data_IF_398964132175
#
_entry.id   IF_398964132175
#
_cell.length_a   1.000
_cell.length_b   1.000
_cell.length_c   1.000
_cell.angle_alpha   90.00
_cell.angle_beta   90.00
_cell.angle_gamma   90.00
#
_symmetry.space_group_name_H-M   'P 1'
#
loop_
_entity.id
_entity.type
_entity.pdbx_description
1 polymer ?
#
# COMPACT_ATOMS: atom_id res chain seq x y z
N UNK A 1 41.54 -21.86 -49.30
CA UNK A 1 41.30 -20.37 -48.59
C UNK A 1 40.94 -19.29 -49.04
N UNK A 2 40.91 -18.81 -50.01
CA UNK A 2 39.54 -17.68 -50.55
C UNK A 2 38.13 -18.31 -50.46
N UNK A 3 38.13 -19.19 -50.89
CA UNK A 3 36.59 -19.62 -51.01
C UNK A 3 36.22 -19.32 -49.46
N UNK A 4 36.58 -19.82 -48.57
CA UNK A 4 36.28 -20.09 -47.36
C UNK A 4 35.91 -18.66 -46.70
N UNK A 5 37.36 -17.50 -46.79
CA UNK A 5 37.13 -16.37 -46.39
C UNK A 5 35.67 -15.91 -47.17
N UNK A 6 35.31 -16.31 -48.40
CA UNK A 6 33.87 -15.18 -48.61
C UNK A 6 32.71 -15.97 -48.00
N UNK A 7 32.91 -16.97 -48.15
CA UNK A 7 31.91 -18.10 -47.05
C UNK A 7 32.04 -17.32 -45.98
N UNK A 8 32.58 -16.92 -45.15
CA UNK A 8 32.70 -16.39 -43.62
C UNK A 8 32.08 -15.19 -43.55
N UNK A 9 32.69 -14.24 -45.06
CA UNK A 9 32.09 -12.84 -44.82
C UNK A 9 30.82 -13.10 -45.10
N UNK A 10 30.11 -13.24 -46.34
CA UNK A 10 28.73 -13.65 -46.51
C UNK A 10 27.71 -14.44 -45.27
N UNK A 11 28.63 -15.09 -44.75
CA UNK A 11 27.75 -15.63 -43.24
C UNK A 11 27.82 -14.87 -42.13
N UNK A 12 28.70 -14.13 -41.78
CA UNK A 12 28.73 -12.64 -41.05
C UNK A 12 27.80 -11.58 -41.15
N UNK A 13 27.68 -11.22 -42.69
CA UNK A 13 27.03 -10.62 -43.41
C UNK A 13 25.43 -11.04 -43.61
N UNK A 14 25.30 -12.01 -43.36
CA UNK A 14 23.71 -12.60 -43.26
C UNK A 14 22.85 -12.36 -41.96
N UNK A 15 24.46 -13.02 -40.96
CA UNK A 15 23.83 -12.78 -39.75
C UNK A 15 23.48 -11.39 -39.03
N UNK A 16 24.17 -10.15 -39.44
CA UNK A 16 23.50 -9.25 -39.03
C UNK A 16 22.49 -9.00 -39.99
N UNK A 17 21.73 -9.35 -40.97
CA UNK A 17 20.86 -8.82 -41.66
C UNK A 17 19.35 -9.10 -41.29
N UNK A 18 19.87 -10.79 -40.46
CA UNK A 18 18.83 -11.20 -39.82
C UNK A 18 18.83 -10.81 -38.07
N UNK A 19 19.64 -10.27 -37.27
CA UNK A 19 19.75 -9.33 -36.45
C UNK A 19 18.63 -8.33 -36.38
N UNK A 20 18.99 -7.81 -37.20
CA UNK A 20 18.11 -6.08 -37.41
C UNK A 20 16.56 -6.38 -37.30
N UNK A 21 15.47 -7.28 -38.08
CA UNK A 21 14.61 -7.57 -37.82
C UNK A 21 14.05 -8.06 -36.64
N UNK A 22 14.91 -9.00 -35.99
CA UNK A 22 14.68 -9.36 -34.85
C UNK A 22 14.54 -8.45 -33.53
N UNK A 23 15.43 -7.33 -33.58
CA UNK A 23 15.83 -6.36 -32.75
C UNK A 23 14.85 -5.65 -32.92
N UNK A 24 14.00 -5.24 -33.54
CA UNK A 24 12.82 -4.55 -34.52
C UNK A 24 11.39 -5.38 -34.06
N UNK A 25 11.61 -6.59 -34.00
CA UNK A 25 10.65 -7.27 -33.21
C UNK A 25 10.37 -7.36 -31.86
N UNK A 26 12.18 -7.00 -30.71
CA UNK A 26 11.89 -7.22 -29.24
C UNK A 26 11.18 -5.97 -29.02
N UNK A 27 11.84 -4.84 -29.41
CA UNK A 27 11.55 -3.66 -29.70
C UNK A 27 9.83 -3.02 -29.62
N UNK A 28 9.36 -3.62 -30.92
CA UNK A 28 7.45 -3.67 -30.84
C UNK A 28 6.93 -4.55 -30.00
N UNK A 29 7.08 -5.65 -29.82
CA UNK A 29 7.10 -6.02 -28.24
C UNK A 29 6.75 -5.40 -26.94
N UNK A 30 8.27 -5.19 -26.91
CA UNK A 30 8.40 -4.52 -25.35
C UNK A 30 7.35 -3.33 -25.13
N UNK A 31 7.05 -2.42 -26.51
CA UNK A 31 6.35 -1.20 -26.34
C UNK A 31 4.93 -1.46 -26.57
N UNK A 32 4.67 -2.66 -27.54
CA UNK A 32 3.56 -3.37 -26.95
C UNK A 32 2.91 -3.46 -25.60
N UNK A 33 3.90 -4.20 -24.91
CA UNK A 33 3.90 -4.59 -23.74
C UNK A 33 3.63 -3.44 -22.79
N UNK A 34 4.31 -2.67 -23.19
CA UNK A 34 4.73 -1.22 -21.97
C UNK A 34 2.91 -0.96 -22.25
N UNK A 35 2.61 -0.61 -24.06
CA UNK A 35 0.91 -0.32 -23.65
C UNK A 35 -0.12 -1.06 -22.99
N UNK A 36 0.04 -1.99 -23.15
CA UNK A 36 -1.24 -3.10 -22.87
C UNK A 36 -1.12 -3.17 -21.45
N UNK A 37 0.02 -3.27 -20.62
CA UNK A 37 -0.06 -3.49 -19.42
C UNK A 37 -0.14 -2.51 -18.82
N UNK A 38 0.24 -1.04 -18.61
CA UNK A 38 0.34 -0.32 -17.96
C UNK A 38 -0.68 0.45 -18.67
N UNK A 39 -1.36 1.12 -17.87
CA UNK A 39 -2.86 1.98 -18.48
C UNK A 39 -1.98 3.21 -17.13
N UNK A 40 -0.70 3.57 -17.25
CA UNK A 40 -0.14 4.90 -16.76
C UNK A 40 -1.53 5.95 -16.20
N UNK A 41 -1.97 6.09 -17.32
CA UNK A 41 -3.29 6.77 -17.21
C UNK A 41 -4.62 6.41 -16.24
N UNK A 42 -4.72 5.49 -16.00
CA UNK A 42 -5.58 4.81 -14.70
C UNK A 42 -4.92 4.74 -13.54
N UNK A 43 -4.14 4.39 -13.56
CA UNK A 43 -3.11 4.23 -12.47
C UNK A 43 -3.12 6.08 -11.44
N UNK A 44 -2.29 6.89 -12.73
CA UNK A 44 -2.43 8.04 -12.15
C UNK A 44 -3.76 9.06 -11.60
N UNK A 45 -4.61 8.47 -12.73
CA UNK A 45 -6.03 9.11 -12.10
C UNK A 45 -6.49 8.46 -11.09
N UNK A 46 -6.51 7.10 -10.67
CA UNK A 46 -7.20 6.91 -9.34
C UNK A 46 -6.24 7.03 -8.14
N UNK A 47 -5.08 6.94 -8.40
CA UNK A 47 -4.05 7.92 -7.47
C UNK A 47 -4.31 8.92 -7.01
N UNK A 48 -4.39 10.07 -8.27
CA UNK A 48 -4.41 11.05 -8.36
C UNK A 48 -5.86 11.92 -7.16
N UNK A 49 -6.72 10.96 -7.09
CA UNK A 49 -7.89 11.43 -6.58
C UNK A 49 -7.70 11.55 -4.98
N UNK A 50 -7.45 10.43 -4.83
CA UNK A 50 -7.09 9.95 -3.27
C UNK A 50 -5.66 10.86 -3.07
N UNK A 51 -4.77 11.19 -3.77
CA UNK A 51 -3.90 12.21 -3.13
C UNK A 51 -4.12 13.59 -2.90
N UNK A 52 -5.32 13.55 -3.92
CA UNK A 52 -5.51 15.35 -3.84
C UNK A 52 -6.77 15.06 -2.83
N UNK A 53 -7.69 14.76 -2.17
CA UNK A 53 -8.22 14.14 -1.09
C UNK A 53 -7.81 14.74 0.03
N UNK A 54 -6.63 14.20 0.29
CA UNK A 54 -5.65 13.83 1.83
C UNK A 54 -5.27 14.84 1.48
N UNK A 55 -4.34 15.38 0.49
CA UNK A 55 -3.97 16.59 0.79
C UNK A 55 -5.07 17.67 1.00
N UNK A 56 -5.67 17.86 0.25
CA UNK A 56 -6.71 18.99 1.10
C UNK A 56 -7.63 18.63 2.41
N UNK A 57 -7.28 17.53 3.22
CA UNK A 57 -7.51 17.47 4.68
C UNK A 57 -6.62 17.32 5.15
N UNK A 58 -5.54 17.10 5.07
CA UNK A 58 -4.41 16.70 6.19
C UNK A 58 -2.63 18.52 5.72
N UNK A 59 -3.21 18.77 4.51
CA UNK A 59 -2.02 19.74 4.58
C UNK A 59 -2.08 20.79 5.27
N UNK A 60 -3.41 21.22 6.00
CA UNK A 60 -3.14 22.36 7.01
C UNK A 60 -3.46 21.96 8.23
N UNK A 61 -3.33 21.04 8.78
CA UNK A 61 -3.47 20.44 9.80
C UNK A 61 -2.05 21.08 11.13
N UNK A 62 -2.46 22.06 11.69
CA UNK A 62 -1.16 22.55 12.43
C UNK A 62 -1.14 21.40 13.97
N UNK A 63 -2.68 21.23 14.24
CA UNK A 63 -2.29 20.79 15.77
C UNK A 63 -3.24 19.25 16.04
N UNK A 64 -2.95 18.56 16.60
CA UNK A 64 -3.75 17.72 16.98
C UNK A 64 -5.10 17.76 17.49
N UNK A 65 -4.98 18.56 17.40
CA UNK A 65 -7.07 18.95 17.91
C UNK A 65 -7.30 19.34 16.31
N UNK A 66 -6.68 19.86 15.83
CA UNK A 66 -7.54 20.04 14.25
C UNK A 66 -7.19 19.19 13.48
N UNK A 67 -6.42 17.93 14.05
CA UNK A 67 -6.19 16.56 13.17
C UNK A 67 -7.45 15.80 13.42
N UNK A 68 -7.56 15.68 14.71
CA UNK A 68 -9.20 14.76 15.22
C UNK A 68 -10.31 15.34 14.46
N UNK A 69 -10.70 16.62 14.07
CA UNK A 69 -11.35 17.28 13.58
C UNK A 69 -11.11 16.78 12.31
N UNK A 70 -9.81 17.06 11.12
CA UNK A 70 -10.08 16.35 9.87
C UNK A 70 -10.62 14.81 9.99
N UNK A 71 -10.10 14.06 10.97
CA UNK A 71 -10.09 12.45 11.26
C UNK A 71 -11.43 12.33 11.48
N UNK A 72 -12.85 13.52 12.51
CA UNK A 72 -14.09 13.40 12.69
C UNK A 72 -14.85 13.53 11.24
N UNK A 73 -14.81 14.76 10.55
CA UNK A 73 -15.10 15.21 9.55
C UNK A 73 -14.93 14.99 8.23
N UNK A 74 -13.82 15.52 7.38
CA UNK A 74 -13.78 15.39 6.17
C UNK A 74 -13.36 14.05 5.43
N UNK A 75 -12.45 13.20 6.71
CA UNK A 75 -11.75 11.92 6.30
C UNK A 75 -12.96 10.72 6.41
N UNK A 76 -13.96 10.71 7.78
CA UNK A 76 -15.16 9.89 7.69
C UNK A 76 -15.86 9.86 6.75
N UNK A 77 -16.32 11.31 6.57
CA UNK A 77 -16.86 11.42 5.22
C UNK A 77 -16.80 11.21 3.83
N UNK A 78 -15.19 10.85 3.62
CA UNK A 78 -14.80 10.63 2.30
C UNK A 78 -14.45 8.85 2.42
N UNK A 79 -13.94 8.69 3.62
CA UNK A 79 -13.54 6.76 3.65
C UNK A 79 -14.95 5.95 3.60
N UNK A 80 -15.77 6.58 4.70
CA UNK A 80 -17.09 5.69 4.94
C UNK A 80 -18.68 6.21 4.37
N UNK A 81 -18.23 6.57 3.23
CA UNK A 81 -19.90 6.87 2.68
C UNK A 81 -20.98 5.73 2.51
N UNK A 82 -21.74 6.07 2.85
CA UNK A 82 -22.95 5.62 3.39
C UNK A 82 -24.35 6.49 2.64
N UNK A 83 -24.34 6.77 1.91
CA UNK A 83 -25.16 7.71 1.57
C UNK A 83 -24.65 8.12 -0.19
N UNK A 84 -25.41 7.77 -1.19
CA UNK A 84 -25.16 8.48 -2.66
C UNK A 84 -25.54 10.04 -2.31
N UNK A 85 -24.82 10.33 -3.66
CA UNK A 85 -24.94 11.97 -4.11
C UNK A 85 -26.51 12.56 -3.95
N UNK A 86 -27.67 11.62 -4.26
CA UNK A 86 -29.01 12.14 -3.47
C UNK A 86 -29.32 12.02 -1.94
N UNK A 87 -28.60 11.69 -1.57
CA UNK A 87 -28.68 11.51 -0.32
C UNK A 87 -29.12 10.46 0.80
N UNK A 88 -29.59 8.87 -1.02
CA UNK A 88 -30.39 7.82 -0.44
C UNK A 88 -29.14 6.75 0.18
N UNK A 89 -29.48 5.93 1.15
CA UNK A 89 -28.91 5.06 1.74
C UNK A 89 -28.48 3.92 0.75
N UNK A 90 -26.97 3.86 0.74
CA UNK A 90 -26.32 3.00 -0.18
C UNK A 90 -26.44 1.49 0.62
N UNK A 91 -26.56 0.49 -0.13
CA UNK A 91 -27.04 -1.18 0.31
C UNK A 91 -25.47 -1.44 0.74
N UNK A 92 -26.13 -2.56 1.80
CA UNK A 92 -25.09 -3.45 2.16
C UNK A 92 -24.65 -4.94 1.44
N UNK A 93 -25.17 -4.54 0.45
CA UNK A 93 -25.30 -6.32 -0.45
C UNK A 93 -24.99 -7.39 0.03
N UNK A 94 -26.35 -8.12 0.03
CA UNK A 94 -26.37 -9.29 0.23
C UNK A 94 -27.98 -9.78 -0.83
N UNK A 95 -27.78 -9.31 -2.22
CA UNK A 95 -28.61 -9.15 -3.00
C UNK A 95 -28.28 -8.70 -4.46
N UNK A 96 -28.56 -9.90 -5.62
CA UNK A 96 -27.96 -9.61 -6.58
C UNK A 96 -26.56 -10.57 -7.08
N UNK A 97 -25.93 -10.57 -6.03
CA UNK A 97 -24.77 -11.38 -6.68
C UNK A 97 -23.21 -10.39 -6.01
N UNK A 98 -23.81 -9.04 -5.79
CA UNK A 98 -23.28 -7.93 -4.92
C UNK A 98 -22.99 -8.28 -4.06
N UNK A 99 -21.89 -9.54 -3.35
CA UNK A 99 -21.49 -9.40 -1.80
C UNK A 99 -21.28 -8.13 -1.09
N UNK A 100 -20.71 -7.41 -1.78
CA UNK A 100 -20.00 -6.09 -1.11
C UNK A 100 -20.31 -4.85 -1.20
N UNK A 101 -21.93 -4.85 -1.88
CA UNK A 101 -22.30 -3.38 -2.64
C UNK A 101 -21.90 -2.09 -2.78
N UNK A 102 -22.34 -1.35 -2.21
CA UNK A 102 -22.18 0.15 -2.71
C UNK A 102 -21.35 0.88 -1.02
N UNK A 103 -21.48 0.11 0.00
CA UNK A 103 -21.02 0.40 1.11
C UNK A 103 -19.22 0.63 1.15
N UNK A 104 -18.53 1.93 1.97
CA UNK A 104 -17.26 1.33 2.03
C UNK A 104 -16.21 1.71 0.32
N UNK A 105 -17.03 1.93 -0.64
CA UNK A 105 -16.89 2.42 -1.57
C UNK A 105 -16.19 3.70 -1.21
N UNK A 106 -15.14 4.16 -1.78
CA UNK A 106 -14.05 5.37 -1.36
C UNK A 106 -13.98 6.26 -3.26
N UNK A 107 -14.89 6.88 -3.05
CA UNK A 107 -14.96 8.09 -4.86
C UNK A 107 -15.47 6.53 -5.31
N UNK A 108 -15.57 6.72 -6.50
CA UNK A 108 -16.48 5.78 -7.59
C UNK A 108 -15.93 4.30 -7.81
N UNK A 109 -14.77 4.07 -7.54
CA UNK A 109 -14.27 3.02 -8.02
C UNK A 109 -13.49 1.83 -6.94
N UNK A 110 -13.07 2.34 -6.16
CA UNK A 110 -12.27 2.17 -4.76
C UNK A 110 -13.06 1.38 -4.02
N UNK A 111 -13.24 0.43 -3.64
CA UNK A 111 -13.30 -0.54 -2.44
C UNK A 111 -12.63 -1.01 -1.29
N UNK A 112 -12.93 -0.71 0.07
CA UNK A 112 -12.25 -1.11 1.13
C UNK A 112 -12.49 -2.49 1.48
N UNK A 113 -10.93 -2.77 1.82
CA UNK A 113 -10.55 -4.39 2.03
C UNK A 113 -10.44 -4.72 3.45
N UNK A 114 -11.02 -4.95 4.17
CA UNK A 114 -10.84 -5.36 5.57
C UNK A 114 -11.10 -4.12 6.56
N UNK A 115 -10.02 -3.41 7.08
CA UNK A 115 -10.29 -2.55 8.43
C UNK A 115 -9.64 -1.40 8.05
N UNK A 116 -9.55 -0.39 8.79
CA UNK A 116 -8.82 0.95 8.42
C UNK A 116 -8.18 0.56 9.88
N UNK A 117 -6.58 0.39 9.64
CA UNK A 117 -5.86 0.55 11.07
C UNK A 117 -4.85 1.58 11.10
N UNK A 118 -5.28 2.54 12.36
CA UNK A 118 -5.04 3.40 13.14
C UNK A 118 -3.60 2.58 14.16
N UNK A 119 -2.13 2.72 13.58
CA UNK A 119 -1.18 2.49 14.32
C UNK A 119 0.03 4.11 15.24
N UNK A 120 -0.03 4.00 16.14
CA UNK A 120 0.79 4.74 16.45
C UNK A 120 1.83 4.23 17.54
N UNK A 121 3.19 5.30 17.78
CA UNK A 121 4.37 5.14 18.37
C UNK A 121 4.63 6.42 19.37
N UNK A 122 5.13 6.42 20.70
CA UNK A 122 4.89 7.13 21.65
C UNK A 122 6.71 7.10 22.24
N UNK A 123 6.88 7.83 22.31
CA UNK A 123 8.23 8.17 23.25
C UNK A 123 8.08 7.08 24.29
N UNK A 124 7.29 7.33 25.33
CA UNK A 124 6.80 6.97 26.96
C UNK A 124 6.04 5.94 26.43
N UNK A 125 7.00 4.90 27.69
CA UNK A 125 6.19 3.56 27.79
C UNK A 125 5.03 4.10 28.96
N UNK A 126 5.20 4.75 29.39
CA UNK A 126 4.06 5.91 30.88
C UNK A 126 2.55 5.03 30.57
N UNK A 127 1.70 4.89 31.05
CA UNK A 127 0.06 4.26 31.09
C UNK A 127 -0.12 6.20 30.27
N UNK A 128 -1.07 5.90 29.12
CA UNK A 128 -2.12 7.25 29.04
C UNK A 128 -3.23 6.79 28.59
N UNK A 129 -3.96 7.82 28.28
CA UNK A 129 -5.55 7.54 28.29
C UNK A 129 -6.49 7.29 29.89
N UNK A 130 -6.00 7.58 30.73
CA UNK A 130 -5.85 7.19 31.91
C UNK A 130 -6.79 8.33 32.34
N UNK A 131 -7.56 9.11 31.10
CA UNK A 131 -8.63 10.26 31.02
C UNK A 131 -10.12 9.31 31.86
N UNK A 132 -10.94 9.48 32.71
CA UNK A 132 -11.98 9.26 32.82
C UNK A 132 -12.95 9.24 31.42
N UNK A 133 -13.78 7.91 31.07
CA UNK A 133 -14.24 8.28 30.18
C UNK A 133 -16.10 7.58 30.43
N UNK A 134 -17.26 8.69 30.17
CA UNK A 134 -18.26 8.19 30.46
C UNK A 134 -18.88 7.54 29.10
N UNK A 135 -19.04 6.18 28.45
CA UNK A 135 -19.45 5.31 27.11
C UNK A 135 -21.01 6.22 27.13
N UNK A 136 -20.60 6.65 25.70
CA UNK A 136 -22.45 6.78 25.53
C UNK A 136 -22.74 5.62 24.90
N UNK A 137 -22.30 4.09 24.53
CA UNK A 137 -22.75 3.28 23.84
C UNK A 137 -22.17 1.92 24.21
N UNK A 138 -22.64 1.18 24.03
CA UNK A 138 -22.28 -0.54 24.09
C UNK A 138 -20.37 -0.58 23.51
N UNK A 139 -20.85 0.09 22.26
CA UNK A 139 -19.49 0.25 21.64
C UNK A 139 -18.01 0.91 22.41
N UNK A 140 -18.47 2.11 22.89
CA UNK A 140 -17.36 2.88 23.40
C UNK A 140 -17.45 2.26 24.65
N UNK A 141 -18.34 1.66 25.30
CA UNK A 141 -18.19 1.30 26.69
C UNK A 141 -17.06 -0.45 26.27
N UNK A 142 -17.57 -1.32 25.45
CA UNK A 142 -16.55 -2.48 25.68
C UNK A 142 -15.08 -1.87 25.02
N UNK A 143 -15.08 -0.94 24.32
CA UNK A 143 -13.83 -0.13 23.86
C UNK A 143 -12.87 -0.05 25.12
N UNK A 144 -13.67 0.80 26.56
CA UNK A 144 -12.41 1.30 27.74
C UNK A 144 -12.56 0.18 28.28
N UNK A 145 -13.93 -1.15 28.66
CA UNK A 145 -13.81 -2.01 29.45
C UNK A 145 -12.21 -3.12 28.94
N UNK A 146 -12.02 -3.27 27.73
CA UNK A 146 -10.74 -4.05 27.01
C UNK A 146 -9.51 -2.94 27.01
N UNK A 147 -9.67 -1.63 27.30
CA UNK A 147 -8.47 -1.00 27.11
C UNK A 147 -8.10 -0.74 25.38
N UNK A 148 -8.84 -1.63 24.30
CA UNK A 148 -8.63 -1.28 23.20
C UNK A 148 -7.68 0.00 22.76
N UNK A 149 -6.90 0.19 21.90
CA UNK A 149 -5.90 1.20 21.57
C UNK A 149 -4.91 1.84 22.38
N UNK A 150 -5.15 1.23 23.93
CA UNK A 150 -4.33 2.20 24.65
C UNK A 150 -3.28 0.40 25.87
N UNK A 151 -3.74 -0.49 25.09
CA UNK A 151 -2.29 -1.25 25.54
C UNK A 151 -1.58 -1.63 24.00
N UNK A 152 -0.16 -2.24 24.56
CA UNK A 152 0.57 -2.40 23.53
C UNK A 152 0.42 -3.67 23.24
N UNK A 153 1.40 -3.85 21.50
CA UNK A 153 0.22 -5.19 21.12
C UNK A 153 1.65 -6.43 21.30
N UNK A 154 0.59 -7.39 21.70
CA UNK A 154 1.30 -8.52 22.47
C UNK A 154 1.79 -8.03 24.09
N UNK A 155 1.36 -6.95 24.39
CA UNK A 155 1.13 -6.80 26.50
C UNK A 155 -0.04 -7.38 26.94
N UNK A 156 0.71 -8.75 28.17
CA UNK A 156 -0.69 -9.06 29.05
C UNK A 156 -1.44 -7.43 29.18
N UNK A 157 -2.97 -7.86 29.63
CA UNK A 157 -3.75 -6.79 30.10
C UNK A 157 -3.24 -6.53 31.18
N UNK A 158 -2.39 -5.17 31.67
CA UNK A 158 -1.98 -5.40 32.88
C UNK A 158 -2.98 -4.45 33.79
N UNK A 159 -3.76 -3.99 33.44
CA UNK A 159 -4.72 -2.95 34.85
C UNK A 159 -6.36 -2.62 33.42
N UNK A 160 -7.15 -3.35 33.93
CA UNK A 160 -8.78 -2.48 33.87
C UNK A 160 -8.75 -1.27 34.10
N UNK A 161 -9.31 0.05 33.12
CA UNK A 161 -9.22 0.92 33.66
C UNK A 161 -10.79 1.22 34.12
N UNK A 162 -10.89 1.89 34.98
CA UNK A 162 -12.60 2.50 35.31
C UNK A 162 -12.99 2.99 34.38
N UNK A 163 -14.18 2.20 33.92
CA UNK A 163 -15.15 2.60 33.05
C UNK A 163 -16.72 2.53 33.26
N UNK A 164 -17.43 3.35 33.22
CA UNK A 164 -18.89 3.70 33.81
C UNK A 164 -19.04 4.88 33.85
N UNK A 165 -20.27 5.03 34.48
CA UNK A 165 -21.25 6.29 34.60
C UNK A 165 -20.52 7.01 35.93
N UNK A 166 -19.18 7.29 35.91
CA UNK A 166 -18.49 8.38 36.75
C UNK A 166 -19.42 9.44 36.56
N UNK A 167 -20.39 9.81 37.93
CA UNK A 167 -21.35 10.66 38.16
C UNK A 167 -20.52 11.87 38.12
N UNK A 168 -20.81 12.71 37.26
CA UNK A 168 -19.79 13.91 37.04
C UNK A 168 -18.86 14.81 38.21
N UNK A 169 -18.23 14.36 38.54
CA UNK A 169 -17.11 15.12 39.56
C UNK A 169 -17.12 16.31 38.37
N UNK A 170 -16.79 17.56 39.44
CA UNK A 170 -17.31 18.75 38.75
C UNK A 170 -16.48 18.87 38.07
N UNK A 171 -16.45 19.21 36.60
CA UNK A 171 -16.45 18.86 35.30
C UNK A 171 -15.27 20.38 35.06
N UNK A 172 -14.21 20.94 36.10
CA UNK A 172 -13.67 21.54 35.59
C UNK A 172 -12.19 21.16 36.64
N UNK A 173 -11.94 19.80 36.26
CA UNK A 173 -10.72 18.56 35.73
C UNK A 173 -10.26 19.19 34.50
N UNK A 174 -10.84 20.08 33.41
CA UNK A 174 -10.82 20.53 32.31
C UNK A 174 -8.77 21.16 32.50
N UNK A 175 -8.18 19.88 32.56
CA UNK A 175 -6.82 20.49 32.80
C UNK A 175 -6.46 21.19 30.97
N UNK A 176 -6.42 22.49 31.74
CA UNK A 176 -5.95 23.14 30.47
C UNK A 176 -4.02 22.49 30.69
N UNK A 177 -4.14 22.04 29.01
CA UNK A 177 -2.80 22.15 28.60
C UNK A 177 -2.32 23.64 28.18
N UNK A 178 -1.64 23.67 29.21
CA UNK A 178 -1.31 25.06 30.09
C UNK A 178 -0.87 25.94 28.19
N UNK A 179 -1.51 26.63 28.08
CA UNK A 179 -0.98 27.73 27.14
C UNK A 179 0.25 28.36 26.97
N UNK A 180 1.10 26.98 26.40
CA UNK A 180 2.40 27.56 25.68
C UNK A 180 1.81 28.47 24.49
N UNK A 181 2.11 30.01 24.64
CA UNK A 181 2.05 30.28 23.69
C UNK A 181 1.97 29.48 21.91
N UNK A 182 0.30 30.13 21.04
CA UNK A 182 0.41 29.37 19.94
C UNK A 182 1.09 30.23 18.91
N UNK A 183 2.53 30.06 18.95
CA UNK A 183 3.42 30.13 17.83
C UNK A 183 2.58 29.63 17.19
N UNK A 184 2.06 30.38 15.98
CA UNK A 184 1.50 29.71 14.45
C UNK A 184 3.06 29.32 13.96
N UNK A 185 2.92 28.18 14.10
CA UNK A 185 3.86 27.36 13.05
C UNK A 185 3.11 26.33 11.41
N UNK A 186 4.09 26.76 10.84
CA UNK A 186 3.21 26.57 9.61
C UNK A 186 3.76 25.23 9.19
N UNK A 187 2.95 24.53 9.18
CA UNK A 187 3.36 22.85 8.58
C UNK A 187 3.88 23.37 6.95
N UNK A 188 4.69 22.68 7.16
CA UNK A 188 5.22 22.11 5.70
C UNK A 188 5.61 20.73 5.41
N UNK A 189 4.95 20.60 3.98
CA UNK A 189 5.23 19.20 3.35
C UNK A 189 6.18 18.17 3.79
N UNK A 190 6.21 16.82 4.22
CA UNK A 190 7.61 16.39 4.57
C UNK A 190 8.41 16.32 3.57
N UNK A 191 9.58 17.01 3.59
CA UNK A 191 10.77 16.86 2.59
C UNK A 191 11.87 15.67 3.62
N UNK A 192 12.40 14.89 2.09
CA UNK A 192 13.38 13.48 2.36
C UNK A 192 14.56 14.47 3.32
N UNK A 193 15.11 15.77 3.03
CA UNK A 193 15.72 16.12 3.47
C UNK A 193 15.99 16.32 5.14
N UNK A 194 14.65 16.19 5.57
CA UNK A 194 14.31 16.41 7.41
C UNK A 194 14.38 14.98 7.57
N UNK A 195 14.65 13.38 6.90
CA UNK A 195 14.80 11.82 7.35
C UNK A 195 15.81 12.19 8.28
N UNK A 196 16.88 12.71 7.84
CA UNK A 196 17.85 13.24 9.09
C UNK A 196 17.82 13.78 10.55
N UNK A 197 16.83 14.41 10.64
CA UNK A 197 16.27 15.09 11.95
C UNK A 197 15.25 14.58 12.11
N UNK A 198 14.12 13.80 11.62
CA UNK A 198 13.03 13.49 11.60
C UNK A 198 13.97 11.96 12.61
N UNK A 199 14.22 11.77 13.49
CA UNK A 199 15.15 10.35 13.94
C UNK A 199 14.00 9.06 13.12
N UNK A 200 14.92 8.75 11.73
CA UNK A 200 14.33 7.50 11.27
C UNK A 200 14.17 6.11 12.66
N UNK A 201 12.58 6.21 12.83
CA UNK A 201 12.03 5.88 14.05
C UNK A 201 12.22 4.48 13.49
N UNK A 202 13.18 3.44 14.06
CA UNK A 202 13.43 2.29 13.47
C UNK A 202 12.59 1.70 14.53
N UNK A 203 11.89 0.90 13.43
CA UNK A 203 10.77 -0.04 13.86
C UNK A 203 10.69 -0.76 15.24
N UNK A 204 10.25 -0.01 16.19
CA UNK A 204 10.36 -0.88 17.71
C UNK A 204 8.87 -1.09 17.56
N UNK A 205 8.91 -2.62 17.12
CA UNK A 205 7.52 -2.82 16.77
C UNK A 205 6.61 -3.24 18.11
N UNK A 206 7.64 -3.07 19.42
CA UNK A 206 7.02 -3.59 20.72
C UNK A 206 6.54 -2.19 21.53
N UNK A 207 6.23 -0.76 20.80
CA UNK A 207 5.33 0.04 21.26
C UNK A 207 4.74 0.71 20.90
N UNK A 208 4.22 -0.22 19.90
CA UNK A 208 2.77 0.13 18.92
C UNK A 208 1.42 -0.17 20.13
N UNK A 209 0.80 1.18 19.15
CA UNK A 209 -0.64 1.23 20.01
C UNK A 209 -1.91 0.86 18.53
N UNK A 210 -2.75 0.57 18.84
CA UNK A 210 -3.53 0.02 17.48
C UNK A 210 -4.92 0.00 17.59
N UNK A 211 -5.19 0.34 16.65
CA UNK A 211 -7.19 0.37 16.87
C UNK A 211 -7.62 0.68 15.39
N UNK A 212 -9.12 -0.13 15.35
CA UNK A 212 -9.34 -0.49 14.02
C UNK A 212 -10.68 0.31 14.13
N UNK A 213 -10.58 0.98 12.72
CA UNK A 213 -12.46 1.48 12.07
C UNK A 213 -12.62 0.44 10.97
N UNK A 214 -13.59 -0.24 11.18
CA UNK A 214 -14.59 -1.54 10.28
C UNK A 214 -15.53 -0.35 9.03
N UNK A 215 -15.36 -1.08 7.91
CA UNK A 215 -15.84 -0.31 7.02
C UNK A 215 -18.15 -0.77 7.00
N UNK A 216 -17.76 -1.51 7.57
CA UNK A 216 -19.26 -1.99 7.93
C UNK A 216 -19.98 -1.46 8.89
N UNK A 217 -19.47 -1.07 9.78
CA UNK A 217 -20.23 -0.05 10.58
C UNK A 217 -20.76 1.09 10.98
N UNK A 218 -21.58 1.92 11.34
CA UNK A 218 -22.43 3.10 11.01
C UNK A 218 -21.41 3.83 11.08
N UNK A 219 -21.57 5.15 10.62
CA UNK A 219 -20.89 6.34 10.35
C UNK A 219 -20.88 6.95 11.84
N UNK A 220 -21.69 6.93 12.52
CA UNK A 220 -22.22 7.45 13.86
C UNK A 220 -21.72 7.16 14.97
N UNK A 221 -21.14 5.69 14.52
CA UNK A 221 -20.66 4.71 15.80
C UNK A 221 -18.87 5.00 15.32
N UNK A 222 -18.82 5.09 13.93
CA UNK A 222 -17.29 5.44 13.90
C UNK A 222 -17.05 6.25 14.38
N UNK A 223 -17.81 7.69 14.46
CA UNK A 223 -17.62 9.24 15.14
C UNK A 223 -17.44 8.64 16.16
N UNK A 224 -18.49 8.46 17.05
CA UNK A 224 -18.65 7.97 18.32
C UNK A 224 -16.86 7.46 18.93
N UNK A 225 -16.46 6.10 18.34
CA UNK A 225 -15.01 5.34 18.44
C UNK A 225 -13.70 6.23 18.11
N UNK A 226 -14.24 7.61 17.66
CA UNK A 226 -12.86 8.17 16.94
C UNK A 226 -13.10 8.87 18.35
N UNK A 227 -14.37 9.97 19.00
CA UNK A 227 -14.50 10.65 19.94
C UNK A 227 -13.74 9.92 21.31
N UNK A 228 -14.28 8.83 21.34
CA UNK A 228 -13.22 8.21 22.78
C UNK A 228 -12.02 8.40 22.71
N UNK A 229 -11.30 7.81 21.52
CA UNK A 229 -9.98 7.91 21.12
C UNK A 229 -9.46 9.35 21.31
N UNK A 230 -9.97 10.47 20.50
CA UNK A 230 -10.17 11.47 21.44
C UNK A 230 -9.91 12.33 22.46
N UNK A 231 -11.44 11.86 23.42
CA UNK A 231 -11.25 12.37 24.94
C UNK A 231 -10.37 11.65 25.93
N UNK A 232 -10.01 10.74 25.50
CA UNK A 232 -8.98 9.94 25.92
C UNK A 232 -7.59 9.88 25.69
N UNK A 233 -7.37 10.82 24.88
CA UNK A 233 -6.18 11.44 24.61
C UNK A 233 -5.16 10.44 23.83
N UNK A 234 -5.63 9.93 22.72
CA UNK A 234 -5.05 8.67 21.98
C UNK A 234 -4.00 9.03 21.41
N UNK A 235 -3.96 10.29 21.04
CA UNK A 235 -2.69 11.68 20.64
C UNK A 235 -2.55 12.74 21.52
N UNK A 236 -1.43 12.55 22.17
CA UNK A 236 -0.20 13.12 22.58
C UNK A 236 0.60 14.09 22.19
N UNK A 237 1.32 14.94 23.63
CA UNK A 237 2.66 15.12 23.06
C UNK A 237 3.69 14.59 22.66
N UNK A 238 3.36 13.52 23.71
CA UNK A 238 4.65 12.50 23.63
C UNK A 238 4.35 11.08 22.25
N UNK A 239 3.20 11.96 21.56
CA UNK A 239 3.25 10.94 20.25
C UNK A 239 4.06 11.60 19.53
N UNK A 240 5.10 10.47 18.83
CA UNK A 240 5.61 10.80 18.11
C UNK A 240 5.80 10.24 16.26
N UNK A 241 4.59 9.43 16.63
CA UNK A 241 4.38 8.49 14.70
C UNK A 241 2.96 8.15 15.24
N UNK A 242 2.06 8.77 13.90
CA UNK A 242 1.12 7.50 13.71
C UNK A 242 0.41 7.77 12.23
N UNK A 243 0.42 6.31 12.08
CA UNK A 243 -0.10 5.64 10.46
C UNK A 243 -1.63 5.25 10.36
N UNK A 244 -2.14 5.56 9.73
CA UNK A 244 -3.42 5.83 8.81
C UNK A 244 -3.69 4.42 7.55
N UNK A 245 -3.58 3.33 8.02
CA UNK A 245 -3.48 2.28 6.89
C UNK A 245 -5.08 1.44 6.74
N UNK A 246 -4.71 1.15 5.29
CA UNK A 246 -6.24 0.86 5.01
C UNK A 246 -5.94 0.25 3.35
N UNK A 247 -6.69 -0.80 3.01
CA UNK A 247 -5.98 -1.41 1.47
C UNK A 247 -7.45 -0.83 0.57
N UNK A 248 -7.54 -0.45 -0.57
CA UNK A 248 -8.31 0.09 -1.79
C UNK A 248 -8.30 -1.00 -2.73
N UNK A 249 -9.25 -1.76 -3.01
CA UNK A 249 -9.43 -2.62 -3.97
C UNK A 249 -10.03 -2.03 -5.27
N UNK A 250 -9.23 -1.87 -6.84
CA UNK A 250 -10.77 -1.86 -7.82
C UNK A 250 -10.12 -2.84 -8.67
N UNK A 251 -11.14 -3.18 -9.07
CA UNK A 251 -11.58 -4.08 -10.50
C UNK A 251 -12.64 -3.63 -11.61
N UNK A 252 -12.59 -1.97 -11.91
CA UNK A 252 -13.44 -1.39 -12.30
C UNK A 252 -12.53 -0.54 -13.42
N UNK A 253 -11.51 -0.39 -13.48
CA UNK A 253 -10.64 0.19 -14.51
C UNK A 253 -9.58 -0.66 -14.98
N UNK A 254 -9.89 -1.29 -15.91
CA UNK A 254 -8.80 -2.46 -16.31
C UNK A 254 -8.75 -3.70 -15.12
N UNK A 255 -7.31 -3.55 -15.01
CA UNK A 255 -7.11 -5.20 -14.60
C UNK A 255 -6.97 -4.51 -12.45
N UNK A 256 -7.96 -5.86 -12.27
CA UNK A 256 -7.59 -5.42 -10.69
C UNK A 256 -6.58 -5.77 -9.66
N UNK A 257 -6.64 -4.07 -8.72
CA UNK A 257 -5.51 -4.17 -8.12
C UNK A 257 -6.43 -3.62 -6.84
N UNK A 258 -5.14 -4.36 -6.20
CA UNK A 258 -5.01 -3.62 -4.46
C UNK A 258 -3.89 -2.58 -3.99
N UNK A 259 -4.72 -1.00 -3.81
CA UNK A 259 -3.59 0.29 -3.53
C UNK A 259 -3.66 0.10 -1.99
N UNK A 260 -2.52 -0.02 -1.48
CA UNK A 260 -1.86 0.25 -0.14
C UNK A 260 -1.78 1.29 0.13
N UNK A 261 -2.94 1.65 0.83
CA UNK A 261 -2.49 3.44 0.90
C UNK A 261 -2.51 3.94 2.61
N UNK A 262 -1.35 4.54 3.18
CA UNK A 262 -0.75 4.70 4.09
C UNK A 262 -0.58 6.13 4.48
N UNK A 263 -1.50 6.89 5.36
CA UNK A 263 -1.29 8.17 5.97
C UNK A 263 -0.80 8.23 6.98
N UNK A 264 0.57 8.62 7.13
CA UNK A 264 1.74 9.32 8.09
C UNK A 264 1.72 10.40 8.84
N UNK A 265 1.36 11.08 9.97
CA UNK A 265 1.74 11.87 10.27
C UNK A 265 2.98 11.59 11.90
N UNK A 266 4.09 12.42 11.29
CA UNK A 266 5.24 12.66 11.96
C UNK A 266 5.18 13.82 12.98
N UNK A 267 5.14 13.92 14.55
CA UNK A 267 4.86 14.83 15.49
C UNK A 267 6.83 15.20 15.88
N UNK A 268 7.02 16.14 15.92
CA UNK A 268 8.47 16.60 16.10
C UNK A 268 8.19 17.08 17.55
N UNK A 269 9.35 16.55 18.23
CA UNK A 269 9.37 17.57 19.69
C UNK A 269 9.21 19.42 19.48
N UNK A 270 9.54 19.58 18.80
CA UNK A 270 9.04 21.17 18.72
C UNK A 270 7.59 21.33 18.00
N UNK A 271 6.88 20.30 18.51
CA UNK A 271 5.28 20.04 17.92
C UNK A 271 4.91 20.62 16.59
N UNK A 272 5.57 20.41 15.81
CA UNK A 272 5.01 20.36 14.70
C UNK A 272 4.91 19.33 13.82
N UNK A 273 3.96 19.06 13.48
CA UNK A 273 2.97 18.13 12.42
C UNK A 273 3.55 17.38 10.86
N UNK A 274 4.16 16.56 10.92
CA UNK A 274 4.54 16.30 9.21
C UNK A 274 3.34 15.62 9.03
N UNK A 275 2.81 15.92 7.34
CA UNK A 275 2.19 14.77 6.82
C UNK A 275 2.71 14.21 5.69
N UNK A 276 2.73 12.85 5.54
CA UNK A 276 3.42 11.69 4.31
C UNK A 276 2.18 10.89 3.85
N UNK A 277 2.26 10.72 2.52
CA UNK A 277 1.06 9.64 2.10
C UNK A 277 1.83 8.69 1.02
N UNK A 278 1.53 7.33 1.41
CA UNK A 278 2.17 6.18 0.43
C UNK A 278 1.39 5.63 0.29
N UNK A 279 1.49 5.85 -1.37
CA UNK A 279 0.24 4.94 -1.78
C UNK A 279 1.10 3.72 -3.00
N UNK A 280 0.94 2.89 -2.71
CA UNK A 280 1.25 1.46 -3.45
C UNK A 280 0.41 0.42 -3.81
N UNK A 281 0.47 0.42 -5.36
CA UNK A 281 -0.37 -0.53 -5.98
C UNK A 281 0.17 -1.90 -6.36
N UNK A 282 -0.59 -3.17 -6.06
CA UNK A 282 -0.56 -4.35 -5.99
C UNK A 282 -1.47 -4.78 -7.00
N UNK A 283 -0.78 -5.41 -8.37
CA UNK A 283 -2.09 -5.81 -8.99
C UNK A 283 -1.77 -7.03 -8.79
N UNK A 284 -3.44 -7.67 -8.70
CA UNK A 284 -4.31 -9.30 -8.06
C UNK A 284 -4.11 -10.04 -9.35
N UNK A 285 -4.50 -9.47 -10.63
CA UNK A 285 -4.22 -9.77 -12.24
C UNK A 285 -3.00 -9.62 -12.81
N UNK A 286 -2.52 -10.64 -13.54
CA UNK A 286 -1.29 -10.61 -14.31
C UNK A 286 -1.58 -9.92 -15.82
N UNK A 287 -3.06 -10.22 -16.01
CA UNK A 287 -3.21 -9.90 -17.81
C UNK A 287 -4.37 -8.96 -17.72
N UNK A 288 -4.35 -8.16 -17.78
CA UNK A 288 -5.39 -7.39 -18.15
C UNK A 288 -6.56 -7.79 -19.11
N UNK A 289 -6.24 -8.47 -20.50
CA UNK A 289 -6.86 -8.60 -21.09
C UNK A 289 -5.97 -10.13 -22.02
N UNK A 290 -7.09 -10.99 -23.10
CA UNK A 290 -5.89 -11.94 -23.43
C UNK A 290 -4.74 -11.42 -25.09
N UNK A 291 -5.06 -10.29 -25.01
CA UNK A 291 -4.23 -9.49 -26.11
C UNK A 291 -2.96 -9.49 -25.18
N UNK A 292 -3.06 -8.78 -23.73
CA UNK A 292 -1.83 -8.42 -23.17
C UNK A 292 -1.36 -9.92 -22.88
N UNK A 293 -1.42 -10.72 -22.71
CA UNK A 293 -1.11 -12.19 -22.74
C UNK A 293 -0.39 -12.68 -23.98
N UNK A 294 -1.69 -12.76 -25.56
CA UNK A 294 -0.37 -13.09 -26.49
C UNK A 294 1.09 -12.59 -26.97
N UNK A 295 0.78 -10.77 -26.23
CA UNK A 295 1.58 -10.17 -26.57
C UNK A 295 3.03 -10.64 -25.84
N UNK A 296 2.70 -10.89 -24.56
CA UNK A 296 3.68 -11.52 -23.69
C UNK A 296 4.11 -12.96 -24.29
N UNK A 297 3.27 -13.63 -24.57
CA UNK A 297 3.47 -15.10 -24.93
C UNK A 297 4.74 -15.05 -26.29
N UNK A 298 4.23 -13.98 -27.13
CA UNK A 298 4.83 -13.89 -28.16
C UNK A 298 6.52 -13.13 -28.55
N UNK A 299 6.56 -12.30 -27.21
CA UNK A 299 7.82 -12.09 -26.97
C UNK A 299 8.83 -12.89 -26.22
N UNK A 300 8.20 -14.06 -25.01
CA UNK A 300 8.61 -14.75 -24.70
C UNK A 300 9.23 -15.64 -25.73
N UNK A 301 8.69 -16.47 -27.12
CA UNK A 301 9.05 -17.06 -27.84
C UNK A 301 9.91 -16.53 -28.33
N UNK A 302 10.08 -15.47 -29.03
CA UNK A 302 11.05 -14.24 -29.98
C UNK A 302 12.49 -14.63 -28.66
N UNK A 303 11.75 -14.12 -27.29
CA UNK A 303 13.59 -14.35 -26.56
C UNK A 303 14.66 -16.12 -26.54
N UNK A 304 13.07 -17.02 -26.36
CA UNK A 304 13.02 -18.01 -26.49
C UNK A 304 14.27 -18.35 -27.38
N UNK A 305 13.88 -18.50 -28.36
CA UNK A 305 14.03 -18.74 -30.15
C UNK A 305 15.71 -17.93 -29.96
N UNK A 306 15.74 -16.94 -29.71
CA UNK A 306 17.22 -16.11 -29.66
C UNK A 306 18.10 -16.66 -28.65
N UNK A 307 17.59 -16.96 -27.22
CA UNK A 307 18.53 -17.23 -26.58
C UNK A 307 19.23 -18.58 -26.84
N UNK A 308 17.87 -19.62 -27.13
CA UNK A 308 18.67 -21.15 -27.80
C UNK A 308 19.38 -20.63 -28.94
N UNK A 309 19.17 -20.08 -29.83
CA UNK A 309 20.36 -19.60 -30.89
C UNK A 309 21.99 -19.23 -30.40
N UNK A 310 21.52 -17.96 -29.16
CA UNK A 310 22.88 -17.47 -29.12
C UNK A 310 23.59 -18.83 -28.14
N UNK A 311 22.92 -19.08 -27.67
CA UNK A 311 24.02 -20.35 -26.48
C UNK A 311 24.40 -21.63 -27.30
N UNK A 312 23.66 -22.00 -28.34
CA UNK A 312 24.22 -23.08 -29.61
C UNK A 312 25.86 -22.14 -30.04
N UNK A 313 25.30 -20.91 -30.34
CA UNK A 313 26.62 -20.44 -31.10
C UNK A 313 27.67 -20.40 -30.07
N UNK A 314 27.28 -20.18 -28.63
CA UNK A 314 28.41 -20.06 -27.50
C UNK A 314 28.64 -21.58 -27.68
N UNK A 315 28.26 -22.41 -27.47
CA UNK A 315 28.52 -24.19 -27.32
C UNK A 315 29.45 -24.19 -28.64
N UNK A 316 28.89 -23.81 -29.83
CA UNK A 316 29.69 -24.20 -31.01
C UNK A 316 31.33 -23.46 -30.66
N UNK A 317 31.47 -22.12 -30.43
CA UNK A 317 32.40 -21.89 -29.85
C UNK A 317 33.73 -22.45 -29.15
N UNK A 318 32.62 -22.77 -27.71
CA UNK A 318 33.44 -23.62 -26.74
C UNK A 318 33.92 -24.68 -27.45
N UNK A 319 32.98 -25.58 -28.12
CA UNK A 319 33.76 -26.76 -28.82
C UNK A 319 34.64 -26.38 -29.67
N UNK A 320 35.53 -25.22 -30.30
CA UNK A 320 36.60 -24.64 -30.83
C UNK A 320 37.39 -24.56 -29.81
N UNK A 321 37.46 -24.17 -28.75
CA UNK A 321 37.93 -23.62 -28.24
C UNK A 321 38.29 -21.61 -28.23
N UNK A 322 37.14 -21.50 -28.60
CA UNK A 322 37.15 -20.16 -29.28
C UNK A 322 36.62 -19.11 -28.46
N UNK A 323 35.44 -19.57 -27.26
CA UNK A 323 34.86 -19.48 -26.56
C UNK A 323 34.67 -17.75 -25.96
N UNK A 324 35.99 -17.62 -25.28
CA UNK A 324 36.60 -16.04 -24.96
C UNK A 324 36.52 -15.16 -25.70
N UNK A 325 37.40 -15.69 -27.27
CA UNK A 325 37.24 -14.28 -28.52
C UNK A 325 35.95 -14.41 -28.73
N UNK A 326 34.87 -15.18 -28.35
CA UNK A 326 33.39 -15.18 -29.36
C UNK A 326 33.19 -14.07 -27.86
N UNK A 327 33.02 -14.77 -26.72
CA UNK A 327 32.16 -13.86 -25.62
C UNK A 327 32.45 -12.55 -25.33
N UNK A 328 34.09 -12.35 -26.03
CA UNK A 328 34.69 -10.67 -25.99
C UNK A 328 34.00 -9.99 -26.98
N UNK A 329 33.48 -10.11 -28.12
CA UNK A 329 33.22 -9.63 -29.04
C UNK A 329 31.61 -8.92 -28.33
N UNK A 330 31.85 -7.46 -29.11
CA UNK A 330 31.04 -6.70 -28.22
C UNK A 330 29.85 -6.84 -28.64
N UNK A 331 29.21 -7.21 -29.54
CA UNK A 331 27.95 -7.85 -30.04
C UNK A 331 27.44 -8.50 -29.60
N UNK A 332 28.73 -10.28 -29.49
CA UNK A 332 27.94 -11.31 -28.72
C UNK A 332 27.60 -11.01 -27.42
N UNK A 333 28.84 -10.11 -26.60
CA UNK A 333 28.61 -9.69 -24.93
C UNK A 333 27.07 -8.85 -25.34
N UNK A 334 26.92 -7.99 -25.66
CA UNK A 334 25.60 -7.32 -25.67
C UNK A 334 24.26 -8.09 -25.83
N UNK A 335 24.00 -9.34 -26.90
CA UNK A 335 23.27 -10.28 -27.02
C UNK A 335 23.19 -10.98 -25.59
N UNK A 336 23.95 -11.45 -25.25
CA UNK A 336 24.16 -12.05 -23.97
C UNK A 336 23.71 -11.38 -22.59
N UNK A 337 23.83 -10.10 -22.58
CA UNK A 337 23.70 -9.54 -21.47
C UNK A 337 21.78 -9.09 -21.56
N UNK A 338 20.95 -9.03 -23.08
CA UNK A 338 20.03 -9.05 -23.11
C UNK A 338 18.95 -10.34 -23.16
N UNK A 339 19.67 -11.68 -23.36
CA UNK A 339 18.97 -13.10 -22.83
C UNK A 339 19.24 -12.99 -21.25
N UNK A 340 20.09 -12.39 -20.60
CA UNK A 340 20.42 -12.36 -18.81
C UNK A 340 19.31 -11.39 -18.34
N UNK A 341 19.00 -10.12 -19.34
CA UNK A 341 17.90 -9.23 -19.21
C UNK A 341 16.24 -9.55 -19.15
N UNK A 342 16.35 -10.37 -20.04
CA UNK A 342 15.31 -11.47 -20.36
C UNK A 342 15.14 -12.48 -19.29
N UNK A 343 16.04 -13.18 -18.73
CA UNK A 343 15.55 -14.05 -17.51
C UNK A 343 15.19 -13.45 -16.19
N UNK A 344 16.19 -11.97 -15.85
CA UNK A 344 15.45 -11.39 -15.28
C UNK A 344 14.41 -10.64 -14.96
N UNK A 345 13.68 -10.23 -16.27
CA UNK A 345 12.52 -9.89 -16.58
C UNK A 345 11.38 -11.05 -16.35
N UNK A 346 11.38 -12.49 -16.70
CA UNK A 346 10.63 -13.65 -16.66
C UNK A 346 11.25 -13.70 -15.21
N UNK A 347 11.97 -13.96 -14.10
CA UNK A 347 12.13 -13.75 -12.92
C UNK A 347 11.04 -13.18 -12.06
N UNK A 348 11.06 -11.58 -12.46
CA UNK A 348 10.15 -10.82 -12.04
C UNK A 348 9.12 -10.99 -12.21
N UNK A 349 8.31 -11.34 -13.23
CA UNK A 349 7.10 -11.34 -13.64
C UNK A 349 6.28 -13.17 -12.82
N UNK A 350 7.15 -13.97 -12.84
CA UNK A 350 7.15 -15.09 -11.28
C UNK A 350 7.01 -14.49 -10.18
N UNK A 351 7.70 -13.60 -9.90
CA UNK A 351 7.76 -12.95 -8.49
C UNK A 351 6.35 -12.36 -8.04
N UNK A 352 5.81 -11.20 -9.13
CA UNK A 352 4.77 -10.38 -9.42
C UNK A 352 3.84 -11.50 -9.02
N UNK A 353 3.59 -12.58 -10.10
CA UNK A 353 2.60 -14.03 -10.00
C UNK A 353 2.58 -14.11 -8.51
N UNK A 354 3.50 -14.48 -7.90
CA UNK A 354 3.69 -15.15 -6.47
C UNK A 354 3.21 -14.14 -5.50
N UNK A 355 3.55 -12.86 -5.51
CA UNK A 355 3.18 -11.60 -4.63
C UNK A 355 1.27 -11.77 -4.61
N UNK A 356 1.04 -11.55 -5.92
CA UNK A 356 -0.61 -11.41 -6.65
C UNK A 356 -1.40 -12.62 -5.79
N UNK A 357 -0.64 -14.19 -5.78
CA UNK A 357 -1.40 -15.13 -5.26
C UNK A 357 -1.47 -15.50 -3.77
N UNK A 358 0.19 -14.42 -3.16
CA UNK A 358 0.06 -14.72 -1.26
C UNK A 358 -0.80 -13.15 -0.66
N UNK A 359 -1.23 -12.37 -1.72
CA UNK A 359 -1.85 -11.25 -1.42
C UNK A 359 -3.39 -11.56 -1.35
N UNK A 360 -3.92 -12.38 -2.23
CA UNK A 360 -5.16 -12.49 -2.59
C UNK A 360 -5.41 -13.77 -1.69
N UNK A 361 -5.30 -14.83 -1.53
CA UNK A 361 -5.02 -15.88 -0.30
C UNK A 361 -5.00 -15.51 0.70
N UNK A 362 -3.99 -13.88 1.33
CA UNK A 362 -4.15 -13.61 2.74
C UNK A 362 -5.04 -12.44 2.78
N UNK A 363 -6.36 -11.99 1.19
CA UNK A 363 -7.26 -10.81 1.51
C UNK A 363 -8.30 -11.92 2.11
N UNK A 364 -8.62 -13.42 1.28
CA UNK A 364 -10.00 -14.36 0.78
C UNK A 364 -10.88 -14.46 2.10
N UNK A 365 -10.11 -14.98 3.08
CA UNK A 365 -10.83 -14.90 4.56
C UNK A 365 -11.23 -13.35 5.04
N UNK A 366 -10.41 -12.56 5.14
CA UNK A 366 -11.34 -11.48 5.33
C UNK A 366 -12.44 -10.51 5.01
N UNK A 367 -11.80 -10.89 3.05
CA UNK A 367 -13.41 -11.01 1.74
C UNK A 367 -14.72 -11.61 2.10
N UNK A 368 -14.14 -13.22 2.63
CA UNK A 368 -15.65 -13.40 3.07
C UNK A 368 -16.69 -13.09 4.18
N UNK A 369 -15.95 -12.87 5.04
CA UNK A 369 -16.88 -12.14 6.21
C UNK A 369 -17.79 -10.94 5.93
N UNK A 370 -16.98 -10.01 4.27
CA UNK A 370 -17.99 -9.26 3.82
C UNK A 370 -17.95 -8.21 4.87
N UNK A 371 -19.69 -7.10 5.23
CA UNK A 371 -19.49 -6.77 6.29
C UNK A 371 -20.20 -6.87 7.37
N UNK A 372 -19.82 -8.09 7.72
CA UNK A 372 -19.83 -9.04 9.10
C UNK A 372 -18.50 -8.77 9.70
N UNK A 373 -17.52 -8.28 9.48
CA UNK A 373 -16.58 -7.59 10.05
C UNK A 373 -16.27 -6.99 11.02
N UNK A 374 -15.73 -7.06 12.01
CA UNK A 374 -15.99 -6.00 13.26
C UNK A 374 -14.86 -6.71 14.04
N UNK A 375 -14.96 -6.02 15.71
CA UNK A 375 -13.86 -6.06 16.31
C UNK A 375 -13.32 -7.67 16.66
N UNK A 376 -14.89 -8.53 16.91
CA UNK A 376 -14.32 -9.76 17.21
C UNK A 376 -13.55 -10.58 16.02
N UNK A 377 -13.11 -9.70 14.89
CA UNK A 377 -12.14 -10.42 14.17
C UNK A 377 -10.86 -9.86 13.75
N UNK A 378 -10.51 -9.19 14.67
CA UNK A 378 -9.38 -8.30 14.57
C UNK A 378 -8.01 -9.54 14.71
N UNK A 379 -7.87 -10.68 15.22
CA UNK A 379 -6.81 -11.43 15.00
C UNK A 379 -7.02 -12.06 13.31
N UNK A 380 -8.20 -12.21 12.72
CA UNK A 380 -8.21 -12.42 11.37
C UNK A 380 -7.67 -10.96 10.21
N UNK A 381 -7.74 -10.05 10.62
CA UNK A 381 -7.50 -8.15 9.85
C UNK A 381 -5.89 -8.56 10.40
N UNK A 382 -5.60 -8.40 11.78
CA UNK A 382 -4.07 -8.78 11.83
C UNK A 382 -3.33 -9.50 11.31
N UNK A 383 -3.54 -10.33 10.83
CA UNK A 383 -3.18 -11.54 10.14
C UNK A 383 -2.82 -11.46 8.91
N UNK A 384 -3.57 -10.80 8.41
CA UNK A 384 -4.09 -10.22 7.06
C UNK A 384 -3.17 -8.48 6.68
N UNK A 385 -3.25 -7.67 7.25
CA UNK A 385 -2.01 -6.96 7.29
C UNK A 385 -0.79 -6.77 7.84
N UNK A 386 -0.46 -7.98 8.56
CA UNK A 386 1.04 -8.42 8.44
C UNK A 386 1.49 -9.15 7.17
N UNK A 387 0.34 -10.07 6.85
CA UNK A 387 0.84 -10.56 5.21
C UNK A 387 0.55 -10.00 4.16
N UNK A 388 0.32 -9.11 3.91
CA UNK A 388 0.19 -8.20 2.79
C UNK A 388 0.66 -7.37 2.79
N UNK A 389 1.23 -6.75 4.19
CA UNK A 389 2.80 -5.80 4.20
C UNK A 389 4.35 -6.02 3.82
N UNK A 390 4.32 -7.39 4.12
CA UNK A 390 5.06 -8.35 3.78
C UNK A 390 5.90 -7.74 2.42
N UNK A 391 4.09 -8.24 1.46
CA UNK A 391 4.18 -8.39 -0.14
C UNK A 391 4.51 -6.92 0.00
N UNK A 392 3.79 -6.01 -0.05
CA UNK A 392 3.66 -4.64 -0.04
C UNK A 392 5.40 -3.84 -0.07
N UNK A 393 5.97 -4.55 1.03
CA UNK A 393 7.41 -3.81 1.36
C UNK A 393 8.55 -4.34 0.80
N UNK A 394 7.93 -5.87 0.04
CA UNK A 394 8.58 -6.08 -1.01
C UNK A 394 9.02 -5.80 -2.42
N UNK A 395 7.57 -5.03 -2.71
CA UNK A 395 6.99 -4.25 -4.10
C UNK A 395 7.39 -2.91 -3.91
N UNK A 396 7.19 -1.95 -2.80
CA UNK A 396 8.31 -0.84 -2.45
C UNK A 396 10.19 -1.21 -3.02
N UNK A 397 10.49 -2.16 -2.56
CA UNK A 397 12.22 -2.07 -2.59
C UNK A 397 12.44 -2.19 -3.93
N UNK A 398 11.40 -2.98 -4.58
CA UNK A 398 11.52 -3.06 -6.37
C UNK A 398 11.63 -2.17 -7.22
N UNK A 399 10.57 -1.02 -6.56
CA UNK A 399 9.94 0.16 -7.22
C UNK A 399 11.74 1.20 -7.31
N UNK A 400 12.07 1.47 -5.96
CA UNK A 400 13.54 2.19 -5.97
C UNK A 400 14.30 1.82 -6.95
N UNK A 401 14.69 0.63 -7.74
CA UNK A 401 16.05 0.09 -8.59
C UNK A 401 15.25 -0.02 -9.82
#
# INVERSE_FOLDING_TARGET
HVMHRILERRLHTNTLLLNLPLSLMYFLFYVMGYYLHEDISNVFFLESTIRMRTDAMFLEVQTIDQLWDQLQGPFLDTFFVQEDHTGQPLSKGYGNGDRWGQWGRVETFNQMQGAMLFTQSRRSTDAFGIAPYSCGSSATCDLCRGNAGFQRRGALIEHAHPCGNWSAGPANASRRLGGAEDSLRRLDLYREELDGTIREQTKIKEDRFEFYLFPGADKSELLEKLTYFRNRGWLDHLTDYMEVKFYLLNCELGRCRLESTRVIFRFSQGGGIYYERKLIPVFLEWFANIKSLGVDVAFGCVWTVTSFFRLLLAWRAFLRSELFSHMMDPLNMFEFFVVVVGLGVIGVIFFFNYIATRVTESLSPVRDLGWALSDAHVALVDEMFLKVDVQVEYLDMIRVV
#
